data_IF_546889211742
#
_entry.id   IF_546889211742
#
_cell.length_a   1.000
_cell.length_b   1.000
_cell.length_c   1.000
_cell.angle_alpha   90.00
_cell.angle_beta   90.00
_cell.angle_gamma   90.00
#
_symmetry.space_group_name_H-M   'P 1'
#
loop_
_entity.id
_entity.type
_entity.pdbx_description
1 polymer ?
#
# COMPACT_ATOMS: atom_id res chain seq x y z
N UNK A 1 -20.70 -12.78 19.85
CA UNK A 1 -19.42 -13.38 20.33
C UNK A 1 -18.62 -12.39 19.94
N UNK A 2 -17.61 -11.80 20.50
CA UNK A 2 -16.93 -11.07 20.06
C UNK A 2 -15.86 -12.32 20.56
N UNK A 3 -15.22 -12.79 19.62
CA UNK A 3 -13.98 -13.52 19.55
C UNK A 3 -12.57 -12.99 19.18
N UNK A 4 -12.06 -12.17 20.01
CA UNK A 4 -10.60 -11.23 19.48
C UNK A 4 -9.86 -12.25 19.21
N UNK A 5 -9.32 -13.59 19.64
CA UNK A 5 -8.78 -14.46 18.78
C UNK A 5 -8.92 -14.94 17.77
N UNK A 6 -10.16 -14.83 17.51
CA UNK A 6 -10.49 -15.75 15.64
C UNK A 6 -10.53 -14.30 14.85
N UNK A 7 -10.77 -13.06 15.03
CA UNK A 7 -10.24 -12.44 14.28
C UNK A 7 -8.65 -11.60 14.40
N UNK A 8 -8.29 -11.92 15.40
CA UNK A 8 -6.63 -11.87 14.95
C UNK A 8 -6.10 -12.74 14.16
N UNK A 9 -6.34 -14.51 14.12
CA UNK A 9 -5.87 -15.17 13.66
C UNK A 9 -6.74 -14.67 11.96
N UNK A 10 -7.56 -14.57 12.31
CA UNK A 10 -8.11 -14.70 10.34
C UNK A 10 -7.81 -13.01 9.68
N UNK A 11 -7.86 -11.92 10.49
CA UNK A 11 -7.43 -10.31 9.99
C UNK A 11 -5.45 -11.21 9.61
N UNK A 12 -4.94 -11.98 10.29
CA UNK A 12 -3.77 -12.06 9.95
C UNK A 12 -3.45 -12.54 8.44
N UNK A 13 -4.32 -14.07 8.62
CA UNK A 13 -4.16 -14.96 7.37
C UNK A 13 -4.56 -14.24 6.56
N UNK A 14 -5.61 -13.24 6.16
CA UNK A 14 -6.12 -12.38 5.16
C UNK A 14 -5.18 -11.46 5.18
N UNK A 15 -4.33 -10.64 6.24
CA UNK A 15 -3.05 -9.73 5.73
C UNK A 15 -1.83 -10.33 5.21
N UNK A 16 -1.19 -11.59 5.47
CA UNK A 16 -0.52 -12.28 4.65
C UNK A 16 -0.80 -12.61 3.16
N UNK A 17 -1.46 -13.38 3.30
CA UNK A 17 -2.48 -13.71 1.76
C UNK A 17 -2.61 -12.95 0.73
N UNK A 18 -3.10 -11.43 1.32
CA UNK A 18 -3.29 -10.70 0.45
C UNK A 18 -1.92 -9.85 0.07
N UNK A 19 -1.12 -9.93 0.87
CA UNK A 19 0.42 -9.02 0.90
C UNK A 19 1.13 -9.95 -0.15
N UNK A 20 1.03 -11.59 0.20
CA UNK A 20 1.95 -12.22 -1.18
C UNK A 20 1.22 -12.00 -2.32
N UNK A 21 0.14 -11.76 -2.46
CA UNK A 21 -0.46 -11.54 -4.20
C UNK A 21 0.91 -10.42 -4.95
N UNK A 22 1.15 -9.95 -4.58
CA UNK A 22 1.83 -8.45 -5.88
C UNK A 22 3.47 -9.46 -6.18
N UNK A 23 3.97 -10.32 -4.91
CA UNK A 23 5.27 -11.07 -5.31
C UNK A 23 5.22 -11.64 -6.86
N UNK A 24 4.24 -12.41 -6.78
CA UNK A 24 4.01 -13.43 -8.07
C UNK A 24 4.29 -12.52 -9.74
N UNK A 25 3.18 -11.49 -9.27
CA UNK A 25 3.30 -10.44 -10.53
C UNK A 25 4.99 -9.61 -10.11
N UNK A 26 5.55 -9.01 -9.42
CA UNK A 26 7.01 -8.64 -9.34
C UNK A 26 8.28 -9.52 -10.06
N UNK A 27 7.51 -10.67 -9.45
CA UNK A 27 8.69 -11.86 -10.24
C UNK A 27 8.25 -12.27 -11.44
N UNK A 28 7.33 -12.09 -12.26
CA UNK A 28 6.82 -12.18 -13.71
C UNK A 28 7.21 -11.04 -14.52
N UNK A 29 6.70 -10.26 -13.87
CA UNK A 29 7.33 -8.93 -14.56
C UNK A 29 9.13 -8.42 -14.84
N UNK A 30 9.65 -8.92 -13.57
CA UNK A 30 11.43 -9.37 -13.90
C UNK A 30 11.71 -10.13 -14.80
N UNK A 31 11.23 -11.15 -14.45
CA UNK A 31 11.21 -12.49 -15.34
C UNK A 31 11.64 -11.83 -17.13
N UNK A 32 10.30 -11.32 -17.54
CA UNK A 32 9.84 -11.53 -18.67
C UNK A 32 10.34 -10.05 -19.15
N UNK A 33 10.91 -8.99 -18.76
CA UNK A 33 11.26 -7.69 -18.81
C UNK A 33 10.46 -6.69 -19.50
N UNK A 34 9.05 -7.41 -19.77
CA UNK A 34 8.10 -6.70 -20.15
C UNK A 34 6.93 -6.18 -19.24
N UNK A 35 6.06 -5.38 -18.95
CA UNK A 35 4.67 -5.05 -19.22
C UNK A 35 3.98 -4.94 -19.28
N UNK A 36 3.61 -5.58 -20.86
CA UNK A 36 2.47 -5.32 -21.49
C UNK A 36 1.43 -6.19 -20.48
N UNK A 37 -0.01 -5.98 -20.40
CA UNK A 37 -1.13 -5.77 -19.88
C UNK A 37 -1.15 -5.28 -18.37
N UNK A 38 -0.08 -5.23 -18.15
CA UNK A 38 -0.09 -3.98 -16.82
C UNK A 38 -0.07 -2.69 -16.95
N UNK A 39 -1.78 -2.34 -16.17
CA UNK A 39 -1.98 -0.75 -16.29
C UNK A 39 -1.00 -0.15 -14.99
N UNK A 40 -0.32 1.12 -15.71
CA UNK A 40 0.36 1.61 -14.44
C UNK A 40 -0.16 2.83 -13.76
N UNK A 41 -1.45 3.10 -14.50
CA UNK A 41 -2.11 3.72 -13.76
C UNK A 41 -3.23 3.35 -12.35
N UNK A 42 -3.96 1.75 -12.87
CA UNK A 42 -4.27 1.11 -11.97
C UNK A 42 -3.77 0.61 -10.42
N UNK A 43 -2.48 0.90 -10.79
CA UNK A 43 -0.84 0.57 -9.62
C UNK A 43 -1.21 1.90 -9.42
N UNK A 44 -1.05 3.18 -9.86
CA UNK A 44 -0.85 4.53 -8.69
C UNK A 44 -2.23 4.89 -7.82
N UNK A 45 -3.34 4.24 -8.77
CA UNK A 45 -4.71 4.32 -8.03
C UNK A 45 -4.72 3.59 -6.81
N UNK A 46 -4.13 2.17 -6.70
CA UNK A 46 -4.24 1.16 -5.78
C UNK A 46 -3.18 1.67 -4.54
N UNK A 47 -1.97 2.41 -4.90
CA UNK A 47 -1.34 3.07 -3.90
C UNK A 47 -1.88 4.28 -2.99
N UNK A 48 -2.53 4.97 -4.15
CA UNK A 48 -3.18 5.81 -3.74
C UNK A 48 -4.83 5.50 -2.35
N UNK A 49 -4.85 4.73 -2.68
CA UNK A 49 -6.12 3.70 -2.49
C UNK A 49 -5.96 3.19 -1.00
N UNK A 50 -4.36 2.87 -1.07
CA UNK A 50 -3.52 2.19 0.45
C UNK A 50 -3.24 3.40 1.57
N UNK A 51 -3.15 4.57 1.22
CA UNK A 51 -3.22 5.67 2.29
C UNK A 51 -4.93 5.44 2.65
N UNK A 52 -5.90 5.62 2.46
CA UNK A 52 -7.28 6.14 3.61
C UNK A 52 -7.10 4.73 4.61
N UNK A 53 -6.77 3.31 3.45
CA UNK A 53 -7.05 2.09 4.34
C UNK A 53 -6.08 2.06 5.29
N UNK A 54 -4.82 2.81 5.35
CA UNK A 54 -3.69 2.47 5.94
C UNK A 54 -4.38 4.00 7.66
N UNK A 55 -4.11 4.94 7.37
CA UNK A 55 -5.02 5.63 8.42
C UNK A 55 -6.33 4.85 8.76
N UNK A 56 -7.04 4.45 8.37
CA UNK A 56 -8.37 3.38 8.77
C UNK A 56 -7.98 2.85 9.85
N UNK A 57 -6.83 1.85 9.13
CA UNK A 57 -6.39 -0.10 10.22
C UNK A 57 -5.65 1.51 11.21
N UNK A 58 -4.89 2.13 11.30
CA UNK A 58 -4.27 2.50 12.52
C UNK A 58 -5.01 3.79 13.25
N UNK A 59 -6.19 3.92 12.93
CA UNK A 59 -7.07 5.19 13.84
C UNK A 59 -8.10 3.91 14.47
N UNK A 60 -8.53 2.87 14.00
CA UNK A 60 -9.57 1.84 14.60
C UNK A 60 -8.36 1.14 15.29
N UNK A 61 -7.35 1.22 15.52
CA UNK A 61 -6.36 0.32 16.27
C UNK A 61 -6.78 -1.07 16.08
N UNK A 62 -7.07 -1.84 14.82
CA UNK A 62 -6.93 -3.07 14.61
C UNK A 62 -6.03 -3.46 14.69
N UNK A 63 -5.67 -5.06 14.95
CA UNK A 63 -4.46 -6.26 14.57
C UNK A 63 -2.99 -5.47 13.86
N UNK A 64 -2.24 -5.60 14.64
CA UNK A 64 -0.93 -4.77 14.40
C UNK A 64 -0.29 -5.53 12.68
N UNK A 65 -1.08 -7.08 12.35
CA UNK A 65 -0.95 -7.21 11.02
C UNK A 65 -1.95 -6.73 9.83
N UNK A 66 -2.83 -5.79 10.56
CA UNK A 66 -3.33 -4.93 9.53
C UNK A 66 -3.19 -3.59 9.50
N UNK A 67 -2.40 -3.18 10.51
CA UNK A 67 -2.07 -1.87 10.20
C UNK A 67 -0.56 -1.66 9.36
N UNK A 68 0.10 -3.13 9.71
CA UNK A 68 1.18 -3.39 8.91
C UNK A 68 0.80 -3.45 7.43
N UNK A 69 0.39 -4.17 6.88
CA UNK A 69 -0.27 -4.82 5.44
C UNK A 69 -0.66 -3.34 4.67
N UNK A 70 -1.05 -2.50 4.93
CA UNK A 70 -1.49 -1.42 4.07
C UNK A 70 0.27 -0.83 3.33
N UNK A 71 0.72 -0.59 4.40
CA UNK A 71 2.29 -0.40 4.75
C UNK A 71 3.02 -0.60 3.24
N UNK A 72 3.17 -2.33 3.73
CA UNK A 72 3.89 -3.40 3.03
C UNK A 72 3.21 -3.80 1.84
N UNK A 73 1.76 -3.42 1.51
CA UNK A 73 0.98 -3.62 0.09
C UNK A 73 1.15 -2.55 -0.82
N UNK A 74 1.37 -1.08 0.04
CA UNK A 74 2.05 0.02 -1.12
C UNK A 74 3.14 0.27 -1.39
N UNK A 75 3.98 -0.03 -0.70
CA UNK A 75 5.69 -0.63 -1.08
C UNK A 75 5.58 -1.38 -2.17
N UNK A 76 4.92 -2.51 -2.26
CA UNK A 76 4.70 -3.55 -3.41
C UNK A 76 4.01 -2.51 -4.71
N UNK A 77 2.94 -2.09 -4.71
CA UNK A 77 2.53 -1.37 -5.45
C UNK A 77 3.40 -0.67 -6.25
N UNK A 78 4.21 0.38 -5.61
CA UNK A 78 5.25 1.66 -6.35
C UNK A 78 6.39 0.77 -6.68
N UNK A 79 6.43 -0.47 -6.35
CA UNK A 79 7.79 -1.30 -6.70
C UNK A 79 7.48 -1.82 -8.05
N UNK A 80 6.35 -1.92 -8.55
CA UNK A 80 5.33 -3.11 -9.17
C UNK A 80 5.06 -1.77 -10.34
N UNK A 81 4.58 -0.65 -9.76
CA UNK A 81 4.69 0.28 -10.90
C UNK A 81 6.13 0.90 -11.51
N UNK A 82 7.33 0.88 -10.23
CA UNK A 82 8.08 1.09 -11.21
C UNK A 82 9.00 0.38 -12.07
N UNK A 83 8.42 -0.78 -12.22
CA UNK A 83 8.46 -1.76 -13.10
C UNK A 83 7.94 -1.82 -14.55
N UNK A 84 6.18 -1.30 -14.11
CA UNK A 84 5.77 -0.66 -15.21
C UNK A 84 6.35 0.34 -16.21
N UNK A 85 7.00 1.54 -15.57
CA UNK A 85 7.67 2.81 -15.98
C UNK A 85 9.09 2.29 -16.40
N UNK A 86 9.95 1.33 -15.68
CA UNK A 86 11.46 0.95 -16.30
C UNK A 86 10.92 0.17 -17.71
N UNK A 87 10.54 -0.60 -17.50
CA UNK A 87 10.17 -2.36 -18.84
C UNK A 87 9.28 -1.46 -19.62
N UNK A 88 8.20 -1.20 -19.36
CA UNK A 88 7.18 -0.30 -20.21
C UNK A 88 7.55 0.79 -20.96
N UNK A 89 7.56 2.03 -20.12
CA UNK A 89 8.46 3.26 -20.84
C UNK A 89 9.72 3.51 -21.15
N UNK A 90 10.37 2.35 -20.79
CA UNK A 90 12.04 2.66 -21.23
C UNK A 90 12.56 3.74 -20.47
N UNK A 91 11.68 3.72 -19.11
CA UNK A 91 12.09 4.67 -18.44
C UNK A 91 13.72 4.19 -17.75
N UNK A 92 14.62 5.28 -17.51
CA UNK A 92 15.82 4.91 -17.19
C UNK A 92 16.00 4.99 -15.03
N UNK A 93 16.46 3.98 -14.26
CA UNK A 93 15.91 3.55 -13.05
C UNK A 93 16.15 5.14 -12.43
N UNK A 94 17.66 6.08 -12.32
CA UNK A 94 17.10 7.20 -11.93
C UNK A 94 16.00 8.09 -12.50
N UNK A 95 15.11 7.95 -13.28
CA UNK A 95 13.66 8.29 -13.66
C UNK A 95 13.11 8.00 -12.29
N UNK A 96 12.71 6.72 -12.51
CA UNK A 96 11.90 5.90 -11.58
C UNK A 96 12.29 6.25 -10.14
N UNK A 97 13.11 6.13 -9.78
CA UNK A 97 13.43 6.65 -8.40
C UNK A 97 13.01 8.13 -8.58
N UNK A 98 13.36 9.31 -9.12
CA UNK A 98 13.21 10.23 -8.87
C UNK A 98 11.61 10.52 -9.46
N UNK A 99 10.76 9.68 -9.69
CA UNK A 99 9.07 9.49 -9.26
C UNK A 99 8.27 9.27 -8.51
N UNK A 100 9.05 7.95 -8.05
CA UNK A 100 8.41 7.11 -7.17
C UNK A 100 9.27 7.75 -5.47
N UNK A 101 10.11 8.78 -5.44
CA UNK A 101 10.47 9.24 -4.05
C UNK A 101 9.40 10.23 -3.85
N UNK A 102 9.06 11.14 -4.68
CA UNK A 102 8.04 12.20 -4.17
C UNK A 102 6.41 11.38 -3.91
N UNK A 103 6.71 10.94 -4.43
CA UNK A 103 5.32 9.95 -4.30
C UNK A 103 5.50 9.14 -3.00
N UNK A 104 5.92 8.66 -2.35
CA UNK A 104 6.26 8.06 -0.69
C UNK A 104 5.87 9.33 -0.04
N UNK A 105 6.44 10.28 -0.43
CA UNK A 105 6.81 11.26 0.89
C UNK A 105 5.56 11.86 0.89
N UNK A 106 4.56 12.28 -0.29
CA UNK A 106 3.42 12.58 -0.34
C UNK A 106 2.41 11.42 0.29
N UNK A 107 2.23 10.86 -0.10
CA UNK A 107 1.34 9.63 0.43
C UNK A 107 1.77 9.24 1.97
N UNK A 108 2.90 8.88 2.40
CA UNK A 108 3.20 9.47 3.64
C UNK A 108 3.04 10.43 4.46
N UNK A 109 3.37 11.68 3.94
CA UNK A 109 2.65 13.13 4.85
C UNK A 109 1.61 13.09 4.69
N UNK A 110 0.59 12.72 3.73
CA UNK A 110 -0.88 12.89 3.58
C UNK A 110 -1.22 11.33 4.54
N UNK A 111 -0.89 10.59 4.09
CA UNK A 111 -1.42 9.56 5.66
C UNK A 111 -1.32 9.97 7.31
N UNK A 112 0.15 10.41 7.29
CA UNK A 112 0.93 10.69 8.92
C UNK A 112 -0.28 11.69 9.22
N UNK A 113 -0.44 13.08 8.18
CA UNK A 113 -1.50 14.04 8.52
C UNK A 113 -2.97 13.37 9.04
N UNK A 114 -3.46 12.85 8.25
CA UNK A 114 -5.02 12.23 8.41
C UNK A 114 -4.45 11.68 9.04
N UNK A 115 -3.91 10.68 9.91
CA UNK A 115 -3.71 9.96 11.52
C UNK A 115 -4.29 11.02 12.60
N UNK A 116 -3.37 12.42 12.37
CA UNK A 116 -3.47 12.99 13.45
C UNK A 116 -4.72 13.90 13.43
N UNK A 117 -5.26 14.51 12.11
CA UNK A 117 -6.41 15.01 11.80
C UNK A 117 -7.73 14.03 12.58
N UNK A 118 -7.83 12.49 12.36
CA UNK A 118 -8.72 11.89 12.72
C UNK A 118 -8.81 11.43 13.99
N UNK A 119 -7.47 11.18 14.33
CA UNK A 119 -7.37 11.04 15.92
C UNK A 119 -7.25 12.38 17.36
N UNK A 120 -7.32 13.45 16.50
CA UNK A 120 -7.47 14.35 17.32
C UNK A 120 -9.37 14.54 16.89
N UNK A 121 -9.93 15.09 15.78
CA UNK A 121 -11.22 14.65 15.95
C UNK A 121 -11.84 13.31 16.59
N UNK A 122 -11.65 12.69 17.20
CA UNK A 122 -11.87 11.58 17.96
C UNK A 122 -11.49 11.66 19.27
N UNK A 123 -11.00 12.37 19.76
CA UNK A 123 -10.31 12.81 20.95
C UNK A 123 -11.49 13.95 21.29
N UNK A 124 -12.05 14.73 20.00
CA UNK A 124 -12.62 16.32 20.00
C UNK A 124 -13.89 15.51 20.47
N UNK A 125 -14.46 14.72 20.45
CA UNK A 125 -15.74 13.85 21.04
C UNK A 125 -16.98 14.65 20.25
N UNK A 126 -16.82 14.50 18.67
CA UNK A 126 -17.67 14.38 17.27
C UNK A 126 -18.30 13.17 17.44
N UNK A 127 -19.14 12.77 18.08
CA UNK A 127 -20.28 11.48 17.97
C UNK A 127 -21.17 11.42 17.24
#
# INVERSE_FOLDING_TARGET
MDVPVAENILGTLGAVCWSIQLLPQIIINYRRHNTEGLQGSMMLLWAAAGVPLGVYNIVEEFNVALRIQPQILTALILVTWSQCLYYGKNYSVTKCIATVAPLLLIFGGIETGLIFAVKEAKSHNLR
#
